data_IF_283182157672
#
_entry.id   IF_283182157672
#
_cell.length_a   1.000
_cell.length_b   1.000
_cell.length_c   1.000
_cell.angle_alpha   90.00
_cell.angle_beta   90.00
_cell.angle_gamma   90.00
#
_symmetry.space_group_name_H-M   'P 1'
#
loop_
_entity.id
_entity.type
_entity.pdbx_description
1 polymer ?
#
# COMPACT_ATOMS: atom_id res chain seq x y z
N UNK A 1 -62.03 -17.13 16.07
CA UNK A 1 -60.70 -17.21 15.93
C UNK A 1 -60.35 -17.63 14.84
N UNK A 2 -59.57 -16.43 14.17
CA UNK A 2 -58.87 -17.01 12.70
C UNK A 2 -58.04 -16.95 12.38
N UNK A 3 -57.73 -18.38 11.87
CA UNK A 3 -56.57 -19.05 11.41
C UNK A 3 -55.18 -18.00 10.64
N UNK A 4 -54.12 -17.42 11.50
CA UNK A 4 -52.68 -16.76 10.58
C UNK A 4 -52.60 -17.90 9.25
N UNK A 5 -52.66 -17.05 8.06
CA UNK A 5 -51.82 -17.93 6.97
C UNK A 5 -50.22 -17.65 7.15
N UNK A 6 -49.46 -18.24 6.98
CA UNK A 6 -48.14 -18.48 6.79
C UNK A 6 -47.68 -17.86 5.43
N UNK A 7 -47.27 -17.32 5.23
CA UNK A 7 -46.63 -16.50 4.19
C UNK A 7 -45.45 -17.26 3.40
N UNK A 8 -45.39 -18.17 2.58
CA UNK A 8 -44.29 -18.95 1.85
C UNK A 8 -42.87 -17.87 1.06
N UNK A 9 -41.92 -17.64 2.06
CA UNK A 9 -40.93 -17.14 1.24
C UNK A 9 -40.08 -17.60 0.70
N UNK A 10 -39.99 -17.49 -0.76
CA UNK A 10 -39.66 -18.52 -2.04
C UNK A 10 -37.79 -17.61 -2.38
N UNK A 11 -37.34 -17.24 -1.09
CA UNK A 11 -36.29 -16.94 -1.85
C UNK A 11 -35.03 -17.79 -1.23
N UNK A 12 -34.43 -18.25 -2.13
CA UNK A 12 -33.48 -19.30 -2.10
C UNK A 12 -32.43 -18.47 -1.13
N UNK A 13 -31.65 -18.50 -0.27
CA UNK A 13 -30.61 -17.94 0.25
C UNK A 13 -29.41 -17.56 -1.24
N UNK A 14 -29.06 -16.82 -1.49
CA UNK A 14 -27.98 -16.61 -2.41
C UNK A 14 -26.91 -17.22 -1.09
N UNK A 15 -26.20 -18.26 -1.49
CA UNK A 15 -24.90 -18.59 -1.00
C UNK A 15 -24.26 -17.22 -0.49
N UNK A 16 -23.56 -16.69 0.18
CA UNK A 16 -22.36 -16.26 0.84
C UNK A 16 -21.11 -16.61 0.14
N UNK A 17 -20.64 -15.78 -1.04
CA UNK A 17 -19.64 -16.21 -1.52
C UNK A 17 -18.54 -15.89 -0.12
N UNK A 18 -17.84 -17.18 0.43
CA UNK A 18 -16.51 -16.41 1.44
C UNK A 18 -15.54 -17.40 1.56
N UNK A 19 -15.08 -18.63 0.10
CA UNK A 19 -14.41 -18.73 0.57
C UNK A 19 -12.69 -18.22 -0.18
N UNK A 20 -12.48 -17.34 1.10
CA UNK A 20 -10.81 -16.96 0.64
C UNK A 20 -10.23 -18.27 2.03
N UNK A 21 -10.15 -19.04 0.44
CA UNK A 21 -8.95 -20.35 0.99
C UNK A 21 -7.72 -19.32 1.30
N UNK A 22 -6.71 -18.88 2.62
CA UNK A 22 -5.49 -18.38 2.72
C UNK A 22 -4.37 -19.48 2.53
N UNK A 23 -3.83 -18.69 1.55
CA UNK A 23 -2.51 -19.57 0.94
C UNK A 23 -1.83 -20.99 1.94
N UNK A 24 -1.56 -21.85 1.32
CA UNK A 24 -0.75 -22.73 2.83
C UNK A 24 0.44 -21.51 3.46
N UNK A 25 1.10 -21.90 4.22
CA UNK A 25 1.34 -21.08 5.12
C UNK A 25 2.61 -20.73 4.84
N UNK A 26 3.27 -21.62 3.86
CA UNK A 26 4.58 -21.72 3.18
C UNK A 26 4.18 -20.75 1.48
N UNK A 27 3.28 -20.10 1.65
CA UNK A 27 3.29 -19.56 0.42
C UNK A 27 2.50 -17.88 0.99
N UNK A 28 2.43 -17.89 1.87
CA UNK A 28 1.70 -16.69 2.49
C UNK A 28 2.92 -15.63 2.52
N UNK A 29 2.19 -14.39 2.23
CA UNK A 29 3.49 -13.23 2.24
C UNK A 29 4.07 -12.69 3.27
N UNK A 30 5.38 -13.09 3.58
CA UNK A 30 5.64 -12.45 4.49
C UNK A 30 6.48 -10.78 4.61
N UNK A 31 5.95 -10.26 5.65
CA UNK A 31 6.45 -8.44 5.54
C UNK A 31 7.82 -7.90 6.20
N UNK A 32 8.95 -7.72 5.33
CA UNK A 32 9.82 -7.51 5.73
C UNK A 32 10.15 -6.00 5.94
N UNK A 33 10.72 -5.25 7.13
CA UNK A 33 10.75 -3.86 7.22
C UNK A 33 12.04 -3.52 7.66
N UNK A 34 12.94 -4.42 7.07
CA UNK A 34 14.01 -4.59 7.46
C UNK A 34 15.47 -2.67 6.41
N UNK A 35 14.49 -2.93 5.43
CA UNK A 35 15.39 -1.53 4.26
C UNK A 35 14.20 -0.36 4.36
N UNK A 36 13.00 -0.89 5.17
CA UNK A 36 11.67 0.47 5.45
C UNK A 36 12.13 2.10 5.69
N UNK A 37 12.23 2.68 5.38
CA UNK A 37 12.37 4.46 5.96
C UNK A 37 11.25 5.01 6.24
N UNK A 38 10.98 5.12 7.57
CA UNK A 38 9.80 6.00 7.93
C UNK A 38 9.96 7.48 7.60
N UNK A 39 11.46 7.77 7.33
CA UNK A 39 11.72 9.17 7.28
C UNK A 39 11.16 10.28 6.37
N UNK A 40 10.89 11.36 6.34
CA UNK A 40 10.19 12.23 5.37
C UNK A 40 11.06 12.70 4.71
N UNK A 41 10.58 12.35 3.07
CA UNK A 41 11.80 13.48 2.01
C UNK A 41 11.15 14.29 1.20
N UNK A 42 11.58 15.58 0.45
CA UNK A 42 11.28 15.77 -0.59
C UNK A 42 12.16 15.39 -1.42
N UNK A 43 12.05 15.16 -3.04
CA UNK A 43 12.44 14.94 -4.19
C UNK A 43 11.69 14.64 -5.04
N UNK A 44 12.33 16.09 -6.18
CA UNK A 44 11.26 16.27 -7.37
C UNK A 44 9.63 17.08 -6.78
N UNK A 45 8.73 16.74 -6.98
CA UNK A 45 7.44 17.14 -6.95
C UNK A 45 6.93 15.87 -6.28
N UNK A 46 8.36 14.94 -5.70
CA UNK A 46 7.29 14.01 -4.49
C UNK A 46 7.67 14.66 -2.77
N UNK A 47 7.09 14.19 -2.34
CA UNK A 47 6.78 14.76 -0.41
C UNK A 47 5.97 13.54 0.18
N UNK A 48 6.19 12.95 1.20
CA UNK A 48 5.75 12.39 2.28
C UNK A 48 5.48 12.60 3.37
N UNK A 49 5.75 14.08 3.43
CA UNK A 49 5.55 15.13 4.75
C UNK A 49 3.93 15.14 4.96
N UNK A 50 3.60 15.06 5.94
CA UNK A 50 1.83 14.96 6.40
C UNK A 50 1.43 16.41 7.22
N UNK A 51 0.76 16.96 7.14
CA UNK A 51 -0.23 17.82 7.38
C UNK A 51 0.04 18.21 8.97
N UNK A 52 -0.21 16.72 9.45
CA UNK A 52 0.05 16.93 11.33
C UNK A 52 -0.11 15.41 11.68
N UNK A 53 -0.26 15.36 12.86
CA UNK A 53 -0.43 13.64 13.47
C UNK A 53 -1.95 12.77 13.53
N UNK A 54 -2.88 14.26 12.96
CA UNK A 54 -4.15 13.17 12.49
C UNK A 54 -3.97 12.79 11.30
N UNK A 55 -3.57 13.05 10.36
CA UNK A 55 -3.55 12.52 9.12
C UNK A 55 -2.08 10.98 9.19
N UNK A 56 -1.17 11.02 10.05
CA UNK A 56 -0.33 9.95 10.17
C UNK A 56 -0.91 8.89 10.79
N UNK A 57 -2.02 9.30 11.82
CA UNK A 57 -2.92 8.06 12.27
C UNK A 57 -3.60 7.64 11.64
N UNK A 58 -3.98 8.42 10.66
CA UNK A 58 -5.11 7.88 9.35
C UNK A 58 -4.15 7.32 8.03
N UNK A 59 -2.88 7.73 8.13
CA UNK A 59 -1.68 7.05 7.22
C UNK A 59 -1.64 5.20 7.70
N UNK A 60 -0.87 5.46 9.01
CA UNK A 60 -0.92 4.33 9.83
C UNK A 60 -2.05 2.93 9.78
N UNK A 61 -3.27 3.55 10.35
CA UNK A 61 -4.49 2.95 9.79
C UNK A 61 -5.19 2.18 8.95
N UNK A 62 -4.37 3.45 7.68
CA UNK A 62 -4.53 3.21 6.37
C UNK A 62 -3.66 1.57 6.13
N UNK A 63 -2.53 1.56 6.39
CA UNK A 63 -1.50 0.71 6.18
C UNK A 63 -1.63 -0.80 7.09
N UNK A 64 -2.10 -0.96 8.37
CA UNK A 64 -1.92 -1.66 9.06
C UNK A 64 -3.42 -2.44 8.48
N UNK A 65 -4.27 -1.64 8.78
CA UNK A 65 -6.03 -2.26 9.13
C UNK A 65 -6.31 -2.59 7.36
N UNK A 66 -5.80 -1.88 6.45
CA UNK A 66 -6.39 -2.14 5.14
C UNK A 66 -5.39 -3.02 4.02
N UNK A 67 -4.18 -1.96 4.30
CA UNK A 67 -3.07 -2.82 3.25
C UNK A 67 -2.31 -4.29 3.68
N UNK A 68 -1.64 -4.27 5.17
CA UNK A 68 -1.13 -4.98 5.14
C UNK A 68 -1.51 -6.61 5.73
N UNK A 69 -3.05 -6.69 6.05
CA UNK A 69 -3.76 -7.12 6.40
C UNK A 69 -4.47 -7.90 5.10
N UNK A 70 -4.74 -7.26 4.17
CA UNK A 70 -5.04 -7.69 2.99
C UNK A 70 -3.91 -8.46 1.81
N UNK A 71 -2.70 -8.01 2.48
CA UNK A 71 -1.80 -8.52 1.37
C UNK A 71 -1.32 -9.66 1.61
N UNK A 72 -1.84 -10.18 3.02
CA UNK A 72 -1.28 -11.47 3.77
C UNK A 72 -2.53 -12.72 3.37
N UNK A 73 -3.59 -12.35 2.77
CA UNK A 73 -4.38 -12.91 2.75
C UNK A 73 -3.98 -14.26 0.97
N UNK A 74 -3.03 -13.10 0.43
CA UNK A 74 -2.81 -13.65 -1.07
C UNK A 74 -1.28 -13.87 -1.36
N UNK A 75 -0.94 -15.28 -1.93
CA UNK A 75 0.39 -15.01 -2.63
C UNK A 75 0.88 -14.29 -3.37
N UNK A 76 2.31 -14.02 -3.68
CA UNK A 76 2.35 -12.23 -4.99
C UNK A 76 1.87 -13.35 -6.57
N UNK A 77 1.74 -14.52 -7.01
CA UNK A 77 0.99 -14.76 -7.89
C UNK A 77 0.00 -14.71 -7.96
N UNK A 78 -0.65 -14.69 -7.47
CA UNK A 78 -2.18 -14.12 -7.57
C UNK A 78 -2.47 -12.21 -7.71
N UNK A 79 -1.85 -11.56 -6.50
CA UNK A 79 -1.37 -10.36 -6.61
C UNK A 79 -0.83 -9.86 -7.81
N UNK A 80 0.21 -10.61 -8.40
CA UNK A 80 0.47 -10.48 -9.87
C UNK A 80 -0.17 -10.64 -11.04
N UNK A 81 -1.46 -11.10 -11.03
CA UNK A 81 -2.33 -12.03 -12.08
C UNK A 81 -3.06 -10.95 -12.89
N UNK A 82 -3.33 -9.18 -12.02
CA UNK A 82 -3.94 -7.83 -12.59
C UNK A 82 -5.58 -8.65 -12.80
N UNK A 83 -5.91 -9.31 -11.38
CA UNK A 83 -7.50 -9.07 -11.46
C UNK A 83 -7.86 -8.12 -11.20
N UNK A 84 -9.14 -8.10 -10.76
CA UNK A 84 -9.91 -6.69 -10.35
C UNK A 84 -9.06 -6.35 -9.13
N UNK A 85 -9.21 -7.01 -8.02
CA UNK A 85 -8.61 -6.80 -6.49
C UNK A 85 -7.04 -6.46 -6.87
N UNK A 86 -5.83 -7.42 -7.23
CA UNK A 86 -4.81 -6.63 -8.04
C UNK A 86 -4.74 -4.89 -8.20
N UNK A 87 -5.72 -4.58 -9.58
CA UNK A 87 -6.23 -3.29 -10.01
C UNK A 87 -6.64 -2.50 -8.54
N UNK A 88 -7.66 -3.06 -7.77
CA UNK A 88 -8.32 -1.97 -6.66
C UNK A 88 -6.63 -1.40 -5.50
N UNK A 89 -5.92 -2.35 -5.85
CA UNK A 89 -4.79 -2.38 -4.38
C UNK A 89 -3.67 -2.03 -5.24
N UNK A 90 -3.82 -1.43 -6.15
CA UNK A 90 -2.38 -0.95 -6.88
C UNK A 90 -1.59 -2.04 -6.90
N UNK A 91 -1.40 -3.34 -6.82
CA UNK A 91 -0.98 -4.27 -6.67
C UNK A 91 0.23 -4.56 -7.82
N UNK A 92 0.92 -3.81 -8.40
CA UNK A 92 2.16 -3.85 -9.48
C UNK A 92 3.07 -3.75 -9.62
N UNK A 93 4.30 -3.51 -10.51
CA UNK A 93 5.56 -3.37 -11.03
C UNK A 93 5.18 -1.77 -11.54
N UNK A 94 6.12 -0.98 -10.65
CA UNK A 94 6.74 -0.01 -11.10
C UNK A 94 7.41 0.72 -12.61
N UNK A 95 6.88 1.21 -13.47
CA UNK A 95 7.89 1.26 -14.78
C UNK A 95 7.93 2.77 -15.03
N UNK A 96 8.65 2.89 -16.20
CA UNK A 96 8.69 4.21 -16.45
C UNK A 96 9.14 5.37 -16.04
N UNK A 97 8.90 6.50 -15.71
CA UNK A 97 9.03 7.74 -15.33
C UNK A 97 8.88 7.34 -13.92
N UNK A 98 7.91 7.14 -12.94
CA UNK A 98 7.79 6.60 -12.04
C UNK A 98 8.59 5.82 -10.93
N UNK A 99 9.05 5.11 -12.00
CA UNK A 99 10.63 4.07 -11.57
C UNK A 99 11.72 4.86 -11.27
N UNK A 100 11.98 6.10 -12.01
CA UNK A 100 13.05 7.05 -12.19
C UNK A 100 12.71 7.82 -10.64
N UNK A 101 11.42 8.09 -10.69
CA UNK A 101 11.16 8.94 -9.14
C UNK A 101 11.84 8.21 -7.94
N UNK A 102 11.11 7.10 -7.82
CA UNK A 102 11.31 6.22 -6.55
C UNK A 102 12.69 5.88 -6.95
N UNK A 103 13.37 5.65 -7.70
CA UNK A 103 14.99 5.69 -7.46
C UNK A 103 15.59 6.35 -7.18
N UNK A 104 15.04 7.88 -7.30
CA UNK A 104 15.77 8.98 -6.51
C UNK A 104 15.57 9.06 -4.95
N UNK A 105 13.84 8.69 -4.72
CA UNK A 105 13.72 8.58 -3.39
C UNK A 105 14.55 8.10 -2.79
N UNK A 106 14.63 6.29 -3.56
CA UNK A 106 15.59 5.64 -2.21
C UNK A 106 16.96 5.84 -2.07
N UNK A 107 17.41 6.94 -3.24
CA UNK A 107 18.97 7.10 -2.96
C UNK A 107 18.85 8.18 -1.91
N UNK A 108 17.70 9.04 -2.02
CA UNK A 108 17.83 10.16 -0.89
C UNK A 108 18.13 9.67 0.57
N UNK A 109 17.46 8.48 0.95
CA UNK A 109 17.25 7.55 2.39
C UNK A 109 18.44 7.24 2.18
N UNK A 110 19.26 7.17 1.27
CA UNK A 110 21.06 6.72 2.15
C UNK A 110 21.08 5.55 2.36
N UNK A 111 20.18 5.02 2.01
CA UNK A 111 20.30 3.32 2.49
C UNK A 111 21.32 2.66 1.50
N UNK A 112 22.28 2.45 2.06
CA UNK A 112 23.61 1.96 1.60
C UNK A 112 23.23 0.27 1.18
N UNK A 113 22.10 -0.20 1.77
CA UNK A 113 21.85 -1.30 1.52
C UNK A 113 21.02 -1.39 0.45
N UNK A 114 20.30 -0.37 -0.17
CA UNK A 114 19.72 -0.62 -1.08
C UNK A 114 20.58 -0.36 -2.86
N UNK A 115 21.92 -0.29 -2.66
CA UNK A 115 22.73 -0.63 -4.02
C UNK A 115 22.74 -2.13 -4.04
N UNK A 116 22.55 -2.99 -3.70
CA UNK A 116 22.37 -4.53 -4.08
C UNK A 116 21.24 -4.82 -4.76
N UNK A 117 20.06 -4.23 -4.82
CA UNK A 117 18.53 -4.49 -5.22
C UNK A 117 18.87 -4.23 -6.82
N UNK A 118 18.44 -5.15 -7.18
CA UNK A 118 17.62 -4.84 -9.23
C UNK A 118 16.97 -3.70 -8.85
N UNK A 119 17.01 -2.42 -9.02
CA UNK A 119 16.36 -1.69 -9.35
C UNK A 119 15.27 -1.46 -10.04
N UNK A 120 15.07 -2.40 -10.81
CA UNK A 120 13.92 -2.91 -12.02
C UNK A 120 13.00 -3.53 -11.05
N UNK A 121 12.85 -4.42 -9.90
CA UNK A 121 12.21 -5.12 -9.62
C UNK A 121 11.14 -4.62 -8.48
N UNK A 122 11.17 -3.00 -8.70
CA UNK A 122 10.17 -2.06 -7.38
C UNK A 122 8.64 -2.70 -7.90
N UNK A 123 7.92 -2.38 -6.88
CA UNK A 123 6.53 -2.72 -6.74
C UNK A 123 5.26 -1.56 -5.99
N UNK A 124 4.41 -1.25 -6.16
CA UNK A 124 3.72 -0.30 -5.42
C UNK A 124 2.67 -1.59 -4.73
N UNK A 125 1.94 -1.44 -3.76
CA UNK A 125 0.50 -1.26 -3.52
C UNK A 125 -0.56 -0.45 -2.85
N UNK A 126 -1.28 -0.53 -2.56
CA UNK A 126 -2.14 1.25 -1.75
C UNK A 126 -3.87 0.94 -1.94
N UNK A 127 -4.57 1.56 -1.18
CA UNK A 127 -5.90 1.99 -1.29
C UNK A 127 -5.59 3.44 -0.81
N UNK A 128 -6.88 4.02 -1.34
CA UNK A 128 -7.18 5.51 -1.33
C UNK A 128 -5.93 6.23 -1.91
N UNK A 129 -5.50 7.35 -1.16
CA UNK A 129 -4.40 8.10 -1.32
C UNK A 129 -2.69 7.03 -1.33
N UNK A 130 -2.91 6.21 -0.21
CA UNK A 130 -1.39 5.85 0.18
C UNK A 130 -1.43 4.58 -0.08
N UNK A 131 0.14 4.88 -0.96
CA UNK A 131 0.91 3.96 -1.83
C UNK A 131 2.22 3.57 -0.66
N UNK A 132 2.18 2.44 -0.60
CA UNK A 132 3.76 1.09 -0.20
C UNK A 132 4.40 1.22 -1.37
N UNK A 133 5.78 1.35 -1.10
CA UNK A 133 6.86 1.00 -2.53
C UNK A 133 7.84 -0.12 -1.54
N UNK A 134 7.45 -0.98 -2.43
CA UNK A 134 8.38 -2.42 -1.80
C UNK A 134 9.11 -3.40 -3.23
N UNK A 135 9.87 -4.32 -2.47
CA UNK A 135 10.57 -5.27 -3.39
C UNK A 135 10.60 -6.82 -2.89
N UNK A 136 10.48 -7.23 -3.95
CA UNK A 136 10.09 -8.92 -3.68
C UNK A 136 11.81 -9.83 -3.35
N UNK A 137 12.16 -9.43 -2.41
CA UNK A 137 13.57 -10.66 -1.98
C UNK A 137 13.34 -11.41 -1.85
N UNK A 138 12.36 -12.33 -2.27
CA UNK A 138 12.26 -13.84 -2.72
C UNK A 138 10.93 -14.25 -2.83
N UNK A 139 10.22 -15.11 -3.18
CA UNK A 139 8.76 -15.83 -3.96
C UNK A 139 7.68 -15.36 -3.21
N UNK A 140 8.27 -15.46 -1.71
CA UNK A 140 7.04 -14.92 -0.29
C UNK A 140 7.23 -13.73 0.18
N UNK A 141 8.55 -12.95 0.18
CA UNK A 141 8.86 -11.71 1.02
C UNK A 141 8.93 -10.32 0.50
N UNK A 142 7.70 -9.86 1.07
CA UNK A 142 7.41 -8.11 0.71
C UNK A 142 8.31 -7.40 1.36
N UNK A 143 9.27 -6.74 0.68
CA UNK A 143 10.62 -5.91 1.52
C UNK A 143 9.96 -4.70 0.99
N UNK A 144 9.39 -4.21 2.34
CA UNK A 144 8.92 -2.45 2.38
C UNK A 144 10.33 -1.75 2.43
N UNK A 145 9.64 -0.79 1.36
CA UNK A 145 10.89 0.76 1.33
C UNK A 145 10.32 1.86 1.79
N UNK A 146 9.49 2.29 1.68
CA UNK A 146 8.70 3.70 1.86
C UNK A 146 7.36 3.77 1.36
N UNK A 147 6.56 5.12 1.86
CA UNK A 147 5.23 5.38 2.02
C UNK A 147 4.98 6.37 1.33
N UNK A 148 4.50 6.58 0.39
CA UNK A 148 3.52 7.65 -1.16
C UNK A 148 1.78 7.52 -0.52
N UNK A 149 1.98 8.95 0.69
CA UNK A 149 0.40 9.13 1.56
C UNK A 149 -0.10 9.89 0.61
N UNK A 150 -0.06 10.74 -0.38
CA UNK A 150 -0.13 11.33 -1.10
C UNK A 150 -0.26 11.06 -2.68
N UNK A 151 -0.09 10.12 -3.11
CA UNK A 151 -0.19 9.55 -4.43
C UNK A 151 0.47 10.53 -5.19
N UNK A 152 1.87 10.84 -5.24
CA UNK A 152 2.40 11.78 -6.04
C UNK A 152 3.26 11.10 -6.84
N UNK A 153 3.88 10.04 -6.54
CA UNK A 153 5.01 9.09 -7.37
C UNK A 153 4.01 8.66 -9.01
N UNK A 154 3.11 8.51 -8.54
CA UNK A 154 1.82 7.57 -9.58
C UNK A 154 0.59 8.60 -10.10
N UNK A 155 0.41 10.53 -10.07
CA UNK A 155 -0.40 11.05 -9.90
C UNK A 155 -1.71 10.49 -10.62
N UNK A 156 -2.77 10.77 -10.30
CA UNK A 156 -3.80 10.02 -10.68
C UNK A 156 -4.23 11.97 -11.98
N UNK A 157 -4.23 11.82 -13.35
CA UNK A 157 -4.64 12.67 -13.79
C UNK A 157 -5.55 13.78 -13.68
N UNK A 158 -6.80 12.80 -13.30
CA UNK A 158 -8.09 13.48 -13.31
C UNK A 158 -8.27 14.19 -11.55
N UNK A 159 -7.40 13.79 -10.52
CA UNK A 159 -7.59 14.45 -9.20
C UNK A 159 -6.89 15.66 -8.74
N UNK A 160 -7.71 16.70 -8.48
CA UNK A 160 -7.14 17.79 -7.45
C UNK A 160 -6.51 17.09 -6.54
N UNK A 161 -5.18 17.14 -6.84
CA UNK A 161 -3.77 17.27 -5.52
C UNK A 161 -4.09 18.50 -4.52
N UNK A 162 -4.13 17.98 -3.39
CA UNK A 162 -3.77 19.00 -2.38
C UNK A 162 -2.70 19.15 -2.36
N UNK A 163 -2.31 20.85 -2.12
CA UNK A 163 -1.32 21.37 -2.15
C UNK A 163 0.08 20.51 -1.02
N UNK A 164 0.45 19.18 -1.26
CA UNK A 164 0.79 18.81 0.06
C UNK A 164 2.68 19.78 -0.11
N UNK A 165 3.09 20.85 -0.63
CA UNK A 165 4.46 21.40 -0.44
C UNK A 165 4.59 21.93 0.59
N UNK A 166 3.50 22.58 1.35
CA UNK A 166 2.91 23.10 2.52
C UNK A 166 3.58 22.42 3.84
N UNK A 167 3.34 20.80 3.91
CA UNK A 167 3.28 19.79 4.38
C UNK A 167 4.85 19.84 5.36
N UNK A 168 4.80 19.37 6.30
CA UNK A 168 6.38 19.26 7.35
C UNK A 168 6.14 18.65 8.61
N UNK A 169 4.86 17.79 8.45
CA UNK A 169 4.85 17.26 9.42
C UNK A 169 5.78 15.76 9.12
N UNK A 170 6.88 15.45 10.09
CA UNK A 170 7.53 14.31 9.68
C UNK A 170 7.15 12.27 10.19
N UNK A 171 6.98 11.61 9.62
CA UNK A 171 6.58 10.29 9.85
C UNK A 171 7.59 10.00 11.65
N UNK A 172 8.81 10.26 10.95
CA UNK A 172 9.78 9.78 12.31
C UNK A 172 9.40 10.70 13.57
N UNK A 173 9.63 11.79 13.65
CA UNK A 173 9.92 12.50 14.74
C UNK A 173 8.57 13.49 15.34
N UNK A 174 7.83 12.76 15.83
CA UNK A 174 6.17 12.69 16.42
C UNK A 174 5.52 14.26 17.54
N UNK A 175 7.24 14.29 18.26
CA UNK A 175 7.28 15.40 19.31
C UNK A 175 8.11 16.66 18.89
N UNK A 176 9.08 16.79 17.79
CA UNK A 176 9.66 17.74 16.91
C UNK A 176 9.20 18.52 15.71
N UNK A 177 8.70 17.87 14.93
CA UNK A 177 7.96 18.40 13.35
C UNK A 177 9.35 18.14 12.85
N UNK A 178 10.70 17.90 12.67
CA UNK A 178 11.56 18.10 12.01
C UNK A 178 12.05 16.90 11.85
N UNK A 179 12.16 16.59 10.37
CA UNK A 179 13.09 15.98 9.57
C UNK A 179 14.17 16.82 8.70
#
# INVERSE_FOLDING_TARGET
MAKKKKVKNNRTAHKSVSNTTMPPKDEVVVISTKNFSFESVKVDRFSNYLKDSAQFTQVMNTLFYKILQEVQLYNFKQWLSGNDKSNYYHFHRVEGKELEIVRKIILKYNTKRVIDFEFDEIYQCGVDSLRVFFIKDNPNIMSLLFLDPHHLVCPSKNYNQNDTNKYSFCMLHLERGQC
#
